data_IF_789876349810
#
_entry.id   IF_789876349810
#
_cell.length_a   1.000
_cell.length_b   1.000
_cell.length_c   1.000
_cell.angle_alpha   90.00
_cell.angle_beta   90.00
_cell.angle_gamma   90.00
#
_symmetry.space_group_name_H-M   'P 1'
#
loop_
_entity.id
_entity.type
_entity.pdbx_description
1 polymer ?
2 water ?
#
# COMPACT_ATOMS: atom_id res chain seq x y z
N UNK A 42 -4.86 -24.45 2.82
CA UNK A 42 -5.22 -24.08 1.46
C UNK A 42 -6.39 -23.10 1.45
N UNK A 43 -7.58 -23.61 1.75
CA UNK A 43 -8.76 -22.77 1.90
C UNK A 43 -9.65 -23.25 3.04
N UNK A 44 -10.70 -23.99 2.71
CA UNK A 44 -11.94 -23.96 3.51
C UNK A 44 -11.69 -23.94 5.02
N UNK A 45 -12.73 -24.31 5.78
CA UNK A 45 -12.75 -24.15 7.23
C UNK A 45 -13.01 -22.69 7.62
N UNK A 46 -12.03 -21.84 7.31
CA UNK A 46 -12.04 -20.42 7.70
C UNK A 46 -13.28 -19.70 7.18
N UNK A 47 -13.73 -20.11 6.00
CA UNK A 47 -14.90 -19.52 5.36
C UNK A 47 -16.18 -19.77 6.17
N UNK A 48 -16.44 -21.04 6.51
CA UNK A 48 -17.64 -21.39 7.25
C UNK A 48 -17.60 -20.87 8.69
N UNK A 49 -16.40 -20.89 9.29
CA UNK A 49 -16.19 -20.33 10.63
C UNK A 49 -16.71 -18.89 10.73
N UNK A 50 -16.61 -18.15 9.63
CA UNK A 50 -17.18 -16.80 9.55
C UNK A 50 -18.71 -16.82 9.59
N UNK A 51 -19.32 -17.74 8.85
CA UNK A 51 -20.79 -17.90 8.81
C UNK A 51 -21.34 -18.29 10.19
N UNK A 52 -22.45 -17.65 10.56
CA UNK A 52 -23.09 -17.80 11.89
C UNK A 52 -22.25 -17.19 13.03
N UNK A 53 -21.04 -16.71 12.69
CA UNK A 53 -20.16 -15.98 13.61
C UNK A 53 -19.88 -14.56 13.13
N UNK A 54 -20.77 -14.04 12.28
CA UNK A 54 -20.61 -12.75 11.61
C UNK A 54 -19.99 -11.66 12.49
N UNK A 55 -20.15 -11.81 13.80
CA UNK A 55 -19.80 -10.78 14.78
C UNK A 55 -18.36 -10.87 15.29
N UNK A 56 -17.73 -12.03 15.13
CA UNK A 56 -16.36 -12.21 15.62
C UNK A 56 -15.30 -11.74 14.59
N UNK A 57 -14.31 -11.01 15.08
CA UNK A 57 -13.20 -10.50 14.26
C UNK A 57 -12.19 -11.58 13.90
N UNK A 58 -11.85 -12.42 14.88
CA UNK A 58 -10.83 -13.49 14.75
C UNK A 58 -10.92 -14.32 13.46
N UNK A 59 -12.12 -14.84 13.12
CA UNK A 59 -12.19 -15.62 11.87
C UNK A 59 -11.89 -14.80 10.61
N UNK A 60 -12.30 -13.53 10.58
CA UNK A 60 -11.92 -12.64 9.48
C UNK A 60 -10.41 -12.43 9.43
N UNK A 61 -9.76 -12.34 10.59
CA UNK A 61 -8.31 -12.16 10.63
C UNK A 61 -7.61 -13.41 10.08
N UNK A 62 -8.04 -14.58 10.55
CA UNK A 62 -7.48 -15.84 10.08
C UNK A 62 -7.60 -16.03 8.59
N UNK A 63 -8.76 -15.66 8.04
CA UNK A 63 -8.97 -15.78 6.61
C UNK A 63 -8.08 -14.82 5.83
N UNK A 64 -7.90 -13.62 6.38
CA UNK A 64 -7.00 -12.62 5.81
C UNK A 64 -5.53 -13.07 5.86
N UNK A 65 -5.13 -13.69 6.96
CA UNK A 65 -3.81 -14.34 7.06
C UNK A 65 -3.63 -15.41 5.99
N UNK A 66 -4.67 -16.17 5.71
CA UNK A 66 -4.60 -17.20 4.70
C UNK A 66 -4.45 -16.54 3.32
N UNK A 67 -5.27 -15.52 3.06
CA UNK A 67 -5.24 -14.82 1.78
C UNK A 67 -3.91 -14.15 1.46
N UNK A 68 -3.22 -13.67 2.49
CA UNK A 68 -1.86 -13.10 2.36
C UNK A 68 -0.89 -14.14 1.81
N UNK A 69 -0.98 -15.37 2.33
CA UNK A 69 -0.02 -16.41 2.03
C UNK A 69 -0.28 -17.01 0.66
N UNK A 70 -1.38 -16.61 0.06
CA UNK A 70 -1.85 -17.18 -1.18
C UNK A 70 -1.85 -16.11 -2.29
N UNK A 71 -1.19 -14.99 -2.00
CA UNK A 71 -1.04 -13.86 -2.93
C UNK A 71 -2.31 -13.08 -3.25
N UNK A 72 -3.34 -13.20 -2.43
CA UNK A 72 -4.54 -12.36 -2.55
C UNK A 72 -4.48 -11.21 -1.55
N UNK A 73 -3.47 -10.36 -1.78
CA UNK A 73 -3.15 -9.23 -0.91
C UNK A 73 -4.27 -8.20 -0.72
N UNK A 74 -4.93 -7.79 -1.81
CA UNK A 74 -6.00 -6.80 -1.73
C UNK A 74 -7.20 -7.34 -0.94
N UNK A 75 -7.57 -8.58 -1.24
CA UNK A 75 -8.66 -9.22 -0.54
C UNK A 75 -8.31 -9.43 0.93
N UNK A 76 -7.07 -9.78 1.23
CA UNK A 76 -6.60 -9.84 2.62
C UNK A 76 -6.91 -8.51 3.36
N UNK A 77 -6.60 -7.40 2.68
CA UNK A 77 -6.86 -6.05 3.21
C UNK A 77 -8.33 -5.78 3.46
N UNK A 78 -9.19 -6.33 2.61
CA UNK A 78 -10.61 -6.17 2.80
C UNK A 78 -11.09 -6.94 4.03
N UNK A 79 -10.48 -8.10 4.29
CA UNK A 79 -10.86 -8.87 5.48
C UNK A 79 -10.32 -8.28 6.78
N UNK A 80 -9.07 -7.79 6.77
CA UNK A 80 -8.51 -7.05 7.92
C UNK A 80 -9.36 -5.83 8.21
N UNK A 81 -9.81 -5.17 7.13
CA UNK A 81 -10.69 -4.02 7.26
C UNK A 81 -11.94 -4.39 8.06
N UNK A 82 -12.57 -5.49 7.66
CA UNK A 82 -13.76 -6.00 8.33
C UNK A 82 -13.52 -6.32 9.81
N UNK A 83 -12.42 -6.97 10.11
CA UNK A 83 -12.04 -7.28 11.48
C UNK A 83 -11.95 -6.02 12.34
N UNK A 84 -11.33 -4.97 11.79
CA UNK A 84 -11.11 -3.69 12.47
C UNK A 84 -12.39 -2.87 12.63
N UNK A 85 -13.34 -3.15 11.75
CA UNK A 85 -14.66 -2.57 11.82
C UNK A 85 -15.44 -3.23 12.95
N UNK A 86 -15.05 -4.45 13.33
CA UNK A 86 -15.72 -5.18 14.38
C UNK A 86 -15.04 -4.96 15.72
N UNK A 87 -13.71 -5.05 15.72
CA UNK A 87 -12.92 -4.79 16.89
C UNK A 87 -11.76 -3.93 16.45
N UNK A 88 -11.87 -2.62 16.70
CA UNK A 88 -10.81 -1.68 16.37
C UNK A 88 -9.59 -1.79 17.30
N UNK A 89 -9.61 -2.76 18.20
CA UNK A 89 -8.45 -3.06 19.04
C UNK A 89 -7.71 -4.35 18.65
N UNK A 90 -8.14 -5.00 17.57
CA UNK A 90 -7.53 -6.27 17.16
C UNK A 90 -6.13 -6.05 16.58
N UNK A 91 -5.13 -6.14 17.45
CA UNK A 91 -3.74 -5.88 17.08
C UNK A 91 -3.26 -6.67 15.85
N UNK A 92 -3.68 -7.94 15.78
CA UNK A 92 -3.21 -8.83 14.71
C UNK A 92 -3.75 -8.40 13.33
N UNK A 93 -4.90 -7.73 13.31
CA UNK A 93 -5.42 -7.17 12.07
C UNK A 93 -4.57 -5.98 11.58
N UNK A 94 -4.15 -5.13 12.51
CA UNK A 94 -3.22 -4.04 12.17
C UNK A 94 -1.89 -4.59 11.68
N UNK A 95 -1.40 -5.62 12.39
CA UNK A 95 -0.15 -6.28 12.03
C UNK A 95 -0.22 -6.99 10.67
N UNK A 96 -1.30 -7.73 10.44
CA UNK A 96 -1.49 -8.45 9.20
C UNK A 96 -1.56 -7.49 8.03
N UNK A 97 -2.36 -6.43 8.17
CA UNK A 97 -2.46 -5.41 7.12
C UNK A 97 -1.13 -4.72 6.86
N UNK A 98 -0.35 -4.53 7.92
CA UNK A 98 0.95 -3.88 7.86
C UNK A 98 1.92 -4.63 6.97
N UNK A 99 1.97 -5.95 7.17
CA UNK A 99 2.80 -6.82 6.34
C UNK A 99 2.43 -6.74 4.85
N UNK A 100 1.14 -6.61 4.56
CA UNK A 100 0.70 -6.47 3.18
C UNK A 100 1.26 -5.18 2.60
N UNK A 101 1.18 -4.11 3.38
CA UNK A 101 1.69 -2.82 3.00
C UNK A 101 3.19 -2.88 2.79
N UNK A 102 3.88 -3.70 3.57
CA UNK A 102 5.32 -3.87 3.44
C UNK A 102 5.63 -4.53 2.10
N UNK A 103 4.93 -5.61 1.80
CA UNK A 103 5.16 -6.36 0.57
C UNK A 103 4.96 -5.43 -0.62
N UNK A 104 4.00 -4.53 -0.52
CA UNK A 104 3.67 -3.61 -1.60
C UNK A 104 4.52 -2.35 -1.49
N UNK A 105 5.42 -2.34 -0.51
CA UNK A 105 6.36 -1.23 -0.28
C UNK A 105 5.70 0.14 -0.14
N UNK A 106 4.58 0.15 0.57
CA UNK A 106 3.93 1.37 0.99
C UNK A 106 4.29 1.52 2.47
N UNK A 107 5.43 2.15 2.72
CA UNK A 107 6.05 2.14 4.04
C UNK A 107 5.37 3.07 5.02
N UNK A 108 4.89 4.20 4.50
CA UNK A 108 4.20 5.18 5.32
C UNK A 108 2.94 4.57 5.93
N UNK A 109 2.25 3.76 5.13
CA UNK A 109 1.03 3.09 5.53
C UNK A 109 1.35 1.88 6.40
N UNK A 110 2.51 1.26 6.16
CA UNK A 110 3.01 0.18 7.02
C UNK A 110 3.42 0.70 8.42
N UNK A 111 3.99 1.91 8.46
CA UNK A 111 4.30 2.54 9.74
C UNK A 111 3.01 2.79 10.52
N UNK A 112 2.03 3.33 9.83
CA UNK A 112 0.74 3.63 10.40
C UNK A 112 0.15 2.34 11.01
N UNK A 113 0.12 1.25 10.24
CA UNK A 113 -0.46 -0.02 10.70
C UNK A 113 0.31 -0.63 11.87
N UNK A 114 1.64 -0.61 11.78
CA UNK A 114 2.48 -1.20 12.83
C UNK A 114 2.37 -0.43 14.14
N UNK A 115 2.33 0.89 14.05
CA UNK A 115 2.20 1.70 15.25
C UNK A 115 0.81 1.52 15.87
N UNK A 116 -0.20 1.29 15.05
CA UNK A 116 -1.55 0.97 15.56
C UNK A 116 -1.57 -0.39 16.24
N UNK A 117 -0.83 -1.34 15.70
CA UNK A 117 -0.72 -2.66 16.29
C UNK A 117 -0.14 -2.51 17.70
N UNK A 118 1.03 -1.87 17.75
CA UNK A 118 1.69 -1.54 19.00
C UNK A 118 0.77 -0.77 19.94
N UNK A 119 0.03 0.21 19.41
CA UNK A 119 -0.91 0.94 20.23
C UNK A 119 -2.04 0.07 20.77
N UNK A 120 -2.47 -0.91 19.96
CA UNK A 120 -3.56 -1.80 20.36
C UNK A 120 -3.12 -2.90 21.31
N UNK A 121 -1.81 -3.07 21.50
CA UNK A 121 -1.31 -3.99 22.52
C UNK A 121 -0.19 -4.92 22.13
N UNK A 122 -0.04 -5.20 20.84
CA UNK A 122 1.00 -6.13 20.39
C UNK A 122 2.39 -5.61 20.74
N UNK A 123 3.15 -6.42 21.48
CA UNK A 123 4.52 -6.09 21.85
C UNK A 123 5.39 -7.33 21.76
N UNK A 124 6.13 -7.45 20.66
CA UNK A 124 7.08 -8.56 20.47
C UNK A 124 8.20 -8.24 19.48
N UNK A 125 9.20 -9.11 19.43
CA UNK A 125 10.41 -8.86 18.66
C UNK A 125 10.12 -8.54 17.20
N UNK A 126 9.21 -9.31 16.61
CA UNK A 126 8.89 -9.14 15.20
C UNK A 126 8.29 -7.77 14.90
N UNK A 127 7.36 -7.33 15.76
CA UNK A 127 6.70 -6.07 15.57
C UNK A 127 7.66 -4.90 15.72
N UNK A 128 8.48 -4.93 16.77
CA UNK A 128 9.45 -3.86 16.96
C UNK A 128 10.42 -3.80 15.79
N UNK A 129 10.71 -4.96 15.22
CA UNK A 129 11.59 -5.08 14.07
C UNK A 129 10.97 -4.46 12.83
N UNK A 130 9.77 -4.89 12.48
CA UNK A 130 9.10 -4.41 11.27
C UNK A 130 8.90 -2.90 11.36
N UNK A 131 8.53 -2.43 12.55
CA UNK A 131 8.36 -1.00 12.78
C UNK A 131 9.69 -0.28 12.68
N UNK A 132 10.69 -0.76 13.41
CA UNK A 132 12.03 -0.19 13.34
C UNK A 132 12.48 -0.06 11.88
N UNK A 133 12.44 -1.15 11.15
CA UNK A 133 12.96 -1.17 9.79
C UNK A 133 12.18 -0.25 8.85
N UNK A 134 10.87 -0.23 8.98
CA UNK A 134 10.02 0.64 8.18
C UNK A 134 10.32 2.10 8.52
N UNK A 135 10.56 2.39 9.79
CA UNK A 135 10.93 3.73 10.20
C UNK A 135 12.25 4.15 9.56
N UNK A 136 13.11 3.18 9.27
CA UNK A 136 14.37 3.43 8.57
C UNK A 136 14.12 3.83 7.11
N UNK A 137 13.36 3.01 6.39
CA UNK A 137 13.03 3.30 4.99
C UNK A 137 12.43 4.69 4.83
N UNK A 138 11.80 5.20 5.88
CA UNK A 138 11.10 6.48 5.83
C UNK A 138 11.94 7.68 6.29
N UNK A 139 13.28 7.55 6.24
CA UNK A 139 14.19 8.50 6.91
C UNK A 139 13.96 8.38 8.41
N UNK A 140 13.80 9.50 9.11
CA UNK A 140 13.53 9.52 10.57
C UNK A 140 14.09 8.47 11.58
N UNK A 141 15.35 8.13 11.44
CA UNK A 141 15.97 7.13 12.33
C UNK A 141 15.68 7.43 13.80
N UNK A 142 15.86 8.69 14.19
CA UNK A 142 15.59 9.16 15.54
C UNK A 142 14.35 8.44 16.12
N UNK A 143 13.57 7.80 15.24
CA UNK A 143 12.33 7.15 15.63
C UNK A 143 12.43 5.62 15.60
N UNK A 144 13.22 5.07 14.67
CA UNK A 144 13.45 3.63 14.57
C UNK A 144 14.21 3.12 15.78
N UNK A 145 15.07 3.98 16.28
CA UNK A 145 16.09 3.66 17.28
C UNK A 145 15.57 2.91 18.52
N UNK A 146 14.57 3.47 19.23
CA UNK A 146 14.07 2.80 20.44
C UNK A 146 13.43 1.41 20.19
N UNK A 147 12.80 1.24 19.03
CA UNK A 147 12.14 -0.03 18.70
C UNK A 147 13.16 -1.04 18.22
N UNK A 148 14.13 -0.61 17.42
CA UNK A 148 15.24 -1.46 17.00
C UNK A 148 16.07 -1.91 18.20
N UNK A 149 16.28 -1.00 19.14
CA UNK A 149 17.00 -1.31 20.38
C UNK A 149 16.28 -2.45 21.08
N UNK A 150 14.95 -2.35 21.11
CA UNK A 150 14.12 -3.29 21.81
C UNK A 150 14.15 -4.67 21.18
N UNK A 151 14.04 -4.73 19.84
CA UNK A 151 14.10 -5.98 19.08
C UNK A 151 15.37 -6.79 19.37
N UNK A 152 16.49 -6.09 19.49
CA UNK A 152 17.75 -6.71 19.88
C UNK A 152 17.60 -7.28 21.29
N UNK A 153 17.20 -6.44 22.24
CA UNK A 153 17.00 -6.89 23.62
C UNK A 153 16.14 -8.15 23.70
N UNK A 154 14.99 -8.12 23.01
CA UNK A 154 14.04 -9.23 23.03
C UNK A 154 14.49 -10.46 22.24
N UNK A 155 15.55 -10.30 21.46
CA UNK A 155 16.13 -11.41 20.71
C UNK A 155 17.56 -11.03 20.35
N UNK A 156 18.46 -11.40 21.25
CA UNK A 156 19.86 -11.04 21.15
C UNK A 156 20.53 -11.85 20.04
N UNK A 157 19.81 -12.86 19.54
CA UNK A 157 20.28 -13.73 18.46
C UNK A 157 19.94 -13.22 17.06
N UNK A 158 18.97 -12.31 16.99
CA UNK A 158 18.48 -11.78 15.71
C UNK A 158 19.53 -10.88 15.05
N UNK A 159 20.43 -11.49 14.29
CA UNK A 159 21.50 -10.80 13.56
C UNK A 159 20.99 -9.61 12.73
N UNK A 160 19.91 -9.85 12.01
CA UNK A 160 19.32 -8.88 11.10
C UNK A 160 18.90 -7.60 11.82
N UNK A 161 18.18 -7.76 12.93
CA UNK A 161 17.79 -6.62 13.77
C UNK A 161 19.01 -5.89 14.25
N UNK A 162 20.00 -6.63 14.73
CA UNK A 162 21.19 -6.03 15.31
C UNK A 162 21.98 -5.21 14.30
N UNK A 163 22.03 -5.68 13.05
CA UNK A 163 22.69 -4.92 11.99
C UNK A 163 21.94 -3.61 11.68
N UNK A 164 20.62 -3.66 11.74
CA UNK A 164 19.80 -2.47 11.48
C UNK A 164 19.90 -1.43 12.61
N UNK A 165 19.99 -1.93 13.84
CA UNK A 165 20.19 -1.08 15.00
C UNK A 165 21.55 -0.37 14.89
N UNK A 166 22.59 -1.14 14.56
CA UNK A 166 23.92 -0.60 14.33
C UNK A 166 23.90 0.62 13.42
N UNK A 167 23.32 0.45 12.22
CA UNK A 167 23.32 1.48 11.18
C UNK A 167 22.59 2.73 11.66
N UNK A 168 21.55 2.53 12.47
CA UNK A 168 20.75 3.64 12.95
C UNK A 168 21.48 4.41 14.05
N UNK A 169 22.13 3.66 14.94
CA UNK A 169 23.00 4.24 15.97
C UNK A 169 24.11 5.12 15.40
N UNK A 170 24.86 4.56 14.44
CA UNK A 170 25.93 5.28 13.76
C UNK A 170 25.41 6.52 13.06
N UNK A 171 24.20 6.42 12.55
CA UNK A 171 23.57 7.52 11.88
C UNK A 171 23.26 8.66 12.84
N UNK A 172 22.87 8.30 14.07
CA UNK A 172 22.41 9.26 15.05
C UNK A 172 23.52 9.97 15.81
N UNK A 173 24.77 9.51 15.63
CA UNK A 173 25.91 10.12 16.30
C UNK A 173 26.53 9.16 17.31
N UNK A 174 25.70 8.27 17.85
CA UNK A 174 26.13 7.27 18.82
C UNK A 174 26.97 6.23 18.09
N UNK A 175 28.25 6.56 17.87
CA UNK A 175 29.13 5.81 16.97
C UNK A 175 29.83 4.61 17.59
N UNK A 176 30.11 4.67 18.89
CA UNK A 176 30.86 3.60 19.55
C UNK A 176 29.96 2.41 19.86
N UNK A 177 28.74 2.72 20.27
CA UNK A 177 27.70 1.71 20.47
C UNK A 177 27.28 1.07 19.14
N UNK A 178 27.48 1.80 18.03
CA UNK A 178 27.26 1.24 16.70
C UNK A 178 28.26 0.12 16.46
N UNK A 179 29.53 0.42 16.72
CA UNK A 179 30.62 -0.55 16.60
C UNK A 179 30.42 -1.74 17.54
N UNK A 180 29.92 -1.46 18.75
CA UNK A 180 29.50 -2.51 19.68
C UNK A 180 28.58 -3.50 18.97
N UNK A 181 27.56 -2.97 18.31
CA UNK A 181 26.59 -3.81 17.62
C UNK A 181 27.17 -4.46 16.35
N UNK A 182 27.84 -3.67 15.51
CA UNK A 182 28.48 -4.23 14.31
C UNK A 182 29.40 -5.43 14.64
N UNK A 183 30.12 -5.33 15.77
CA UNK A 183 31.02 -6.39 16.22
C UNK A 183 30.27 -7.67 16.58
N UNK A 184 29.15 -7.52 17.30
CA UNK A 184 28.33 -8.67 17.69
C UNK A 184 27.75 -9.40 16.47
N UNK A 185 27.39 -8.63 15.44
CA UNK A 185 26.94 -9.18 14.15
C UNK A 185 28.05 -10.00 13.50
N UNK A 186 29.28 -9.50 13.60
CA UNK A 186 30.48 -10.20 13.14
C UNK A 186 30.68 -11.53 13.88
N UNK A 187 30.37 -11.55 15.17
CA UNK A 187 30.51 -12.78 15.98
C UNK A 187 29.50 -13.85 15.56
N UNK A 188 28.24 -13.47 15.39
CA UNK A 188 27.21 -14.43 14.99
C UNK A 188 27.34 -14.81 13.52
N UNK A 189 27.45 -13.81 12.65
CA UNK A 189 27.59 -14.03 11.21
C UNK A 189 28.91 -13.44 10.73
N UNK A 190 29.95 -14.28 10.57
CA UNK A 190 31.24 -13.79 10.08
C UNK A 190 31.28 -13.57 8.55
N UNK A 191 30.23 -14.02 7.86
CA UNK A 191 30.13 -13.81 6.42
C UNK A 191 29.40 -12.52 6.11
N UNK A 192 29.19 -11.71 7.14
CA UNK A 192 28.42 -10.47 7.02
C UNK A 192 29.29 -9.28 6.56
N UNK A 193 29.62 -9.26 5.28
CA UNK A 193 30.44 -8.19 4.68
C UNK A 193 29.91 -6.77 4.96
N UNK A 194 28.59 -6.59 4.80
CA UNK A 194 27.93 -5.30 5.04
C UNK A 194 28.27 -4.68 6.39
N UNK A 195 28.25 -5.52 7.44
CA UNK A 195 28.57 -5.08 8.79
C UNK A 195 29.97 -4.51 8.83
N UNK A 196 30.95 -5.27 8.33
CA UNK A 196 32.33 -4.81 8.24
C UNK A 196 32.45 -3.47 7.50
N UNK A 197 31.72 -3.34 6.40
CA UNK A 197 31.73 -2.10 5.62
C UNK A 197 31.20 -0.93 6.43
N UNK A 198 30.06 -1.15 7.08
CA UNK A 198 29.42 -0.11 7.89
C UNK A 198 30.22 0.22 9.15
N UNK A 199 30.97 -0.76 9.65
CA UNK A 199 31.95 -0.54 10.71
C UNK A 199 33.05 0.35 10.17
N UNK A 200 33.51 0.01 8.96
CA UNK A 200 34.53 0.78 8.27
C UNK A 200 34.14 2.24 8.14
N UNK A 201 32.88 2.47 7.79
CA UNK A 201 32.37 3.84 7.60
C UNK A 201 32.23 4.57 8.93
N UNK A 202 31.91 3.83 9.99
CA UNK A 202 31.77 4.42 11.31
C UNK A 202 33.10 5.00 11.78
N UNK A 203 34.16 4.20 11.68
CA UNK A 203 35.51 4.62 12.07
C UNK A 203 35.98 5.88 11.35
N UNK A 204 35.57 6.05 10.09
CA UNK A 204 35.86 7.26 9.32
C UNK A 204 35.32 8.53 10.01
N UNK A 205 34.09 8.44 10.54
CA UNK A 205 33.47 9.53 11.27
C UNK A 205 34.08 9.69 12.67
N UNK A 206 34.80 8.67 13.12
CA UNK A 206 35.57 8.73 14.37
C UNK A 206 36.97 9.33 14.13
N UNK A 207 37.27 9.63 12.86
CA UNK A 207 38.55 10.20 12.43
C UNK A 207 39.72 9.27 12.69
N UNK A 208 39.73 8.15 11.98
CA UNK A 208 40.72 7.09 12.17
C UNK A 208 40.91 6.27 10.88
N UNK A 209 41.96 6.60 10.12
CA UNK A 209 42.26 5.86 8.89
C UNK A 209 43.13 4.63 9.08
N UNK A 210 43.13 4.10 10.30
CA UNK A 210 43.60 2.75 10.67
C UNK A 210 42.52 1.68 10.66
N UNK A 211 41.77 1.59 11.76
CA UNK A 211 40.75 0.56 11.92
C UNK A 211 39.72 0.62 10.79
N UNK A 212 39.51 1.81 10.23
CA UNK A 212 38.63 2.02 9.09
C UNK A 212 39.04 1.14 7.91
N UNK A 213 40.30 1.26 7.50
CA UNK A 213 40.82 0.46 6.38
C UNK A 213 40.89 -1.02 6.74
N UNK A 214 41.17 -1.30 8.01
CA UNK A 214 41.18 -2.67 8.54
C UNK A 214 39.84 -3.39 8.35
N UNK A 215 38.77 -2.78 8.87
CA UNK A 215 37.41 -3.32 8.77
C UNK A 215 36.93 -3.36 7.31
N UNK A 216 37.35 -2.36 6.54
CA UNK A 216 37.00 -2.24 5.12
C UNK A 216 37.63 -3.38 4.30
N UNK A 217 38.90 -3.69 4.63
CA UNK A 217 39.60 -4.81 4.02
C UNK A 217 38.77 -6.08 4.11
N UNK A 218 38.40 -6.42 5.35
CA UNK A 218 37.69 -7.66 5.64
C UNK A 218 36.35 -7.77 4.91
N UNK A 219 35.79 -6.63 4.52
CA UNK A 219 34.56 -6.59 3.72
C UNK A 219 34.81 -7.02 2.28
N UNK A 220 35.88 -6.51 1.69
CA UNK A 220 36.27 -6.89 0.33
C UNK A 220 36.79 -8.34 0.35
N UNK A 221 37.56 -8.66 1.38
CA UNK A 221 38.00 -10.01 1.70
C UNK A 221 36.85 -11.02 1.57
N UNK A 222 35.70 -10.70 2.16
CA UNK A 222 34.54 -11.57 2.13
C UNK A 222 33.87 -11.55 0.75
N UNK A 223 33.51 -10.36 0.29
CA UNK A 223 32.87 -10.19 -1.02
C UNK A 223 33.74 -9.32 -1.95
N UNK A 224 34.49 -9.96 -2.86
CA UNK A 224 35.43 -9.24 -3.73
C UNK A 224 34.76 -8.21 -4.65
N UNK A 225 33.45 -8.26 -4.79
CA UNK A 225 32.72 -7.28 -5.62
C UNK A 225 31.88 -6.27 -4.82
N UNK A 226 32.30 -6.02 -3.59
CA UNK A 226 31.66 -5.01 -2.75
C UNK A 226 32.07 -3.60 -3.21
N UNK A 227 31.35 -3.08 -4.21
CA UNK A 227 31.71 -1.82 -4.87
C UNK A 227 31.74 -0.61 -3.93
N UNK A 228 30.81 -0.57 -2.99
CA UNK A 228 30.79 0.47 -1.96
C UNK A 228 32.03 0.40 -1.06
N UNK A 229 32.39 -0.80 -0.61
CA UNK A 229 33.62 -0.99 0.16
C UNK A 229 34.82 -0.58 -0.68
N UNK A 230 34.75 -0.86 -1.98
CA UNK A 230 35.80 -0.50 -2.91
C UNK A 230 35.97 1.02 -3.05
N UNK A 231 34.87 1.70 -3.36
CA UNK A 231 34.87 3.15 -3.49
C UNK A 231 35.22 3.83 -2.17
N UNK A 232 34.74 3.28 -1.07
CA UNK A 232 35.04 3.80 0.26
C UNK A 232 36.54 3.75 0.59
N UNK A 233 37.20 2.71 0.09
CA UNK A 233 38.62 2.47 0.39
C UNK A 233 39.55 3.39 -0.42
N UNK A 234 39.09 3.81 -1.60
CA UNK A 234 39.87 4.69 -2.49
C UNK A 234 39.88 6.15 -2.01
N UNK A 235 39.40 6.36 -0.79
CA UNK A 235 39.37 7.67 -0.16
C UNK A 235 40.09 7.62 1.20
N UNK B 42 -35.66 -4.52 -26.62
CA UNK B 42 -36.78 -5.34 -26.08
C UNK B 42 -36.91 -5.26 -24.56
N UNK B 43 -35.77 -5.24 -23.87
CA UNK B 43 -35.68 -5.13 -22.41
C UNK B 43 -36.21 -6.31 -21.58
N UNK B 44 -36.86 -7.27 -22.25
CA UNK B 44 -37.47 -8.39 -21.55
C UNK B 44 -36.50 -9.56 -21.70
N UNK B 45 -36.95 -10.76 -21.36
CA UNK B 45 -36.12 -11.97 -21.32
C UNK B 45 -35.36 -12.20 -19.99
N UNK B 46 -35.58 -11.30 -19.02
CA UNK B 46 -34.98 -11.41 -17.68
C UNK B 46 -36.31 -11.53 -16.93
N UNK B 47 -37.23 -10.62 -17.27
CA UNK B 47 -38.57 -10.60 -16.72
C UNK B 47 -39.17 -12.00 -16.70
N UNK B 48 -39.03 -12.70 -17.83
CA UNK B 48 -39.55 -14.06 -18.01
C UNK B 48 -38.85 -15.07 -17.08
N UNK B 49 -37.54 -14.95 -16.97
CA UNK B 49 -36.72 -15.88 -16.19
C UNK B 49 -37.09 -15.95 -14.71
N UNK B 50 -37.36 -14.79 -14.10
CA UNK B 50 -37.55 -14.70 -12.64
C UNK B 50 -38.78 -15.45 -12.12
N UNK B 51 -39.86 -15.46 -12.90
CA UNK B 51 -41.09 -16.19 -12.54
C UNK B 51 -40.85 -17.70 -12.44
N UNK B 52 -40.03 -18.21 -13.36
CA UNK B 52 -39.69 -19.63 -13.42
C UNK B 52 -39.06 -20.15 -12.14
N UNK B 53 -38.14 -19.37 -11.57
CA UNK B 53 -37.31 -19.79 -10.44
C UNK B 53 -37.07 -18.67 -9.41
N UNK B 54 -38.08 -18.47 -8.56
CA UNK B 54 -38.08 -17.43 -7.53
C UNK B 54 -37.03 -17.62 -6.42
N UNK B 55 -36.11 -18.57 -6.63
CA UNK B 55 -35.06 -18.87 -5.67
C UNK B 55 -33.70 -19.04 -6.37
N UNK B 56 -33.53 -18.32 -7.48
CA UNK B 56 -32.36 -18.44 -8.35
C UNK B 56 -31.20 -17.44 -8.40
N UNK B 57 -31.52 -16.15 -8.48
CA UNK B 57 -30.72 -14.96 -8.14
C UNK B 57 -29.71 -14.43 -9.17
N UNK B 58 -29.57 -15.12 -10.29
CA UNK B 58 -28.62 -14.66 -11.32
C UNK B 58 -29.46 -13.75 -12.24
N UNK B 59 -30.71 -14.16 -12.56
CA UNK B 59 -31.53 -13.27 -13.40
C UNK B 59 -31.85 -11.94 -12.74
N UNK B 60 -32.04 -11.96 -11.41
CA UNK B 60 -32.27 -10.74 -10.63
C UNK B 60 -31.15 -9.75 -10.85
N UNK B 61 -29.91 -10.20 -10.70
CA UNK B 61 -28.71 -9.36 -10.90
C UNK B 61 -28.70 -8.78 -12.31
N UNK B 62 -28.97 -9.63 -13.29
CA UNK B 62 -28.99 -9.21 -14.68
C UNK B 62 -29.99 -8.10 -14.97
N UNK B 63 -31.21 -8.25 -14.45
CA UNK B 63 -32.23 -7.23 -14.63
C UNK B 63 -31.82 -5.93 -13.95
N UNK B 64 -31.36 -6.06 -12.71
CA UNK B 64 -30.79 -4.94 -11.95
C UNK B 64 -29.75 -4.16 -12.78
N UNK B 65 -28.87 -4.90 -13.45
CA UNK B 65 -27.85 -4.30 -14.31
C UNK B 65 -28.45 -3.54 -15.50
N UNK B 66 -29.45 -4.13 -16.13
CA UNK B 66 -30.15 -3.43 -17.21
C UNK B 66 -30.81 -2.13 -16.71
N UNK B 67 -31.44 -2.20 -15.54
CA UNK B 67 -32.14 -1.02 -14.99
C UNK B 67 -31.18 0.13 -14.69
N UNK B 68 -30.04 -0.20 -14.06
CA UNK B 68 -29.07 0.84 -13.79
C UNK B 68 -28.54 1.44 -15.10
N UNK B 69 -28.30 0.60 -16.11
CA UNK B 69 -27.83 1.11 -17.41
C UNK B 69 -28.85 2.11 -17.92
N UNK B 70 -30.12 1.73 -17.84
CA UNK B 70 -31.26 2.54 -18.27
C UNK B 70 -31.59 3.62 -17.23
N UNK B 71 -30.69 3.84 -16.27
CA UNK B 71 -30.86 4.90 -15.26
C UNK B 71 -32.17 4.81 -14.44
N UNK B 72 -32.54 3.59 -14.07
CA UNK B 72 -33.68 3.37 -13.19
C UNK B 72 -33.13 2.89 -11.83
N UNK B 73 -32.42 3.81 -11.16
CA UNK B 73 -31.49 3.45 -10.06
C UNK B 73 -32.12 2.73 -8.86
N UNK B 74 -33.29 3.21 -8.44
CA UNK B 74 -33.93 2.73 -7.22
C UNK B 74 -34.44 1.32 -7.39
N UNK B 75 -34.98 1.05 -8.58
CA UNK B 75 -35.46 -0.26 -8.92
C UNK B 75 -34.29 -1.25 -9.04
N UNK B 76 -33.19 -0.82 -9.64
CA UNK B 76 -31.98 -1.64 -9.67
C UNK B 76 -31.66 -2.14 -8.26
N UNK B 77 -31.58 -1.22 -7.31
CA UNK B 77 -31.30 -1.56 -5.92
C UNK B 77 -32.24 -2.64 -5.38
N UNK B 78 -33.54 -2.50 -5.65
CA UNK B 78 -34.52 -3.52 -5.24
C UNK B 78 -34.17 -4.90 -5.80
N UNK B 79 -33.69 -4.94 -7.03
CA UNK B 79 -33.31 -6.20 -7.65
C UNK B 79 -31.97 -6.77 -7.19
N UNK B 80 -31.04 -5.90 -6.77
CA UNK B 80 -29.79 -6.36 -6.16
C UNK B 80 -30.02 -6.85 -4.74
N UNK B 81 -30.96 -6.21 -4.04
CA UNK B 81 -31.28 -6.56 -2.66
C UNK B 81 -31.93 -7.94 -2.57
N UNK B 82 -32.75 -8.28 -3.57
CA UNK B 82 -33.35 -9.59 -3.60
C UNK B 82 -32.29 -10.62 -3.96
N UNK B 83 -31.50 -10.30 -4.98
CA UNK B 83 -30.36 -11.11 -5.38
C UNK B 83 -29.47 -11.44 -4.17
N UNK B 84 -29.15 -10.43 -3.36
CA UNK B 84 -28.33 -10.64 -2.16
C UNK B 84 -29.04 -11.45 -1.06
N UNK B 85 -30.35 -11.29 -0.97
CA UNK B 85 -31.13 -12.04 0.01
C UNK B 85 -30.99 -13.51 -0.32
N UNK B 86 -31.13 -13.85 -1.61
CA UNK B 86 -30.99 -15.21 -2.08
C UNK B 86 -29.58 -15.77 -1.92
N UNK B 87 -28.58 -14.98 -2.31
CA UNK B 87 -27.18 -15.38 -2.21
C UNK B 87 -26.28 -14.25 -1.71
N UNK B 88 -25.91 -14.32 -0.43
CA UNK B 88 -25.17 -13.25 0.21
C UNK B 88 -23.70 -13.18 -0.23
N UNK B 89 -23.29 -14.07 -1.14
CA UNK B 89 -21.93 -14.02 -1.67
C UNK B 89 -21.88 -13.79 -3.19
N UNK B 90 -22.94 -13.20 -3.73
CA UNK B 90 -22.96 -12.86 -5.13
C UNK B 90 -22.22 -11.55 -5.34
N UNK B 91 -20.92 -11.65 -5.57
CA UNK B 91 -20.06 -10.49 -5.75
C UNK B 91 -20.57 -9.45 -6.75
N UNK B 92 -21.08 -9.92 -7.90
CA UNK B 92 -21.58 -9.01 -8.96
C UNK B 92 -22.80 -8.19 -8.52
N UNK B 93 -23.55 -8.69 -7.53
CA UNK B 93 -24.66 -7.92 -6.97
C UNK B 93 -24.19 -6.74 -6.12
N UNK B 94 -23.20 -6.97 -5.27
CA UNK B 94 -22.56 -5.90 -4.53
C UNK B 94 -21.93 -4.86 -5.44
N UNK B 95 -21.14 -5.32 -6.41
CA UNK B 95 -20.53 -4.45 -7.41
C UNK B 95 -21.63 -3.62 -8.06
N UNK B 96 -22.68 -4.28 -8.54
CA UNK B 96 -23.83 -3.60 -9.11
C UNK B 96 -24.42 -2.52 -8.21
N UNK B 97 -24.75 -2.87 -6.97
CA UNK B 97 -25.25 -1.89 -6.00
C UNK B 97 -24.25 -0.75 -5.79
N UNK B 98 -22.97 -1.11 -5.69
CA UNK B 98 -21.91 -0.14 -5.52
C UNK B 98 -21.94 0.99 -6.54
N UNK B 99 -22.19 0.66 -7.79
CA UNK B 99 -22.12 1.66 -8.85
C UNK B 99 -23.27 2.63 -8.75
N UNK B 100 -24.45 2.09 -8.46
CA UNK B 100 -25.64 2.89 -8.18
C UNK B 100 -25.35 3.97 -7.12
N UNK B 101 -24.70 3.55 -6.03
CA UNK B 101 -24.33 4.46 -4.95
C UNK B 101 -23.30 5.51 -5.37
N UNK B 102 -22.42 5.13 -6.31
CA UNK B 102 -21.44 6.07 -6.83
C UNK B 102 -22.16 7.19 -7.57
N UNK B 103 -23.00 6.81 -8.52
CA UNK B 103 -23.81 7.76 -9.26
C UNK B 103 -24.57 8.67 -8.30
N UNK B 104 -25.23 8.07 -7.31
CA UNK B 104 -25.98 8.82 -6.31
C UNK B 104 -25.10 9.52 -5.26
N UNK B 105 -23.79 9.53 -5.49
CA UNK B 105 -22.83 10.22 -4.60
C UNK B 105 -22.97 9.83 -3.12
N UNK B 106 -23.14 8.55 -2.86
CA UNK B 106 -23.18 8.03 -1.51
C UNK B 106 -21.99 7.11 -1.34
N UNK B 107 -20.82 7.75 -1.19
CA UNK B 107 -19.52 7.09 -1.32
C UNK B 107 -19.21 6.11 -0.19
N UNK B 108 -19.65 6.46 1.02
CA UNK B 108 -19.50 5.60 2.16
C UNK B 108 -20.22 4.26 1.96
N UNK B 109 -21.41 4.28 1.34
CA UNK B 109 -22.14 3.03 1.08
C UNK B 109 -21.55 2.24 -0.11
N UNK B 110 -21.10 2.97 -1.12
CA UNK B 110 -20.35 2.41 -2.25
C UNK B 110 -19.06 1.73 -1.79
N UNK B 111 -18.33 2.37 -0.88
CA UNK B 111 -17.18 1.72 -0.26
C UNK B 111 -17.58 0.37 0.36
N UNK B 112 -18.65 0.39 1.16
CA UNK B 112 -19.15 -0.82 1.81
C UNK B 112 -19.55 -1.90 0.80
N UNK B 113 -20.20 -1.50 -0.29
CA UNK B 113 -20.60 -2.46 -1.32
C UNK B 113 -19.43 -3.09 -2.05
N UNK B 114 -18.40 -2.28 -2.34
CA UNK B 114 -17.23 -2.72 -3.12
C UNK B 114 -16.30 -3.61 -2.31
N UNK B 115 -16.19 -3.33 -1.01
CA UNK B 115 -15.39 -4.16 -0.12
C UNK B 115 -16.05 -5.51 0.09
N UNK B 116 -17.38 -5.51 0.15
CA UNK B 116 -18.13 -6.73 0.23
C UNK B 116 -17.98 -7.57 -1.04
N UNK B 117 -18.02 -6.92 -2.20
CA UNK B 117 -17.77 -7.57 -3.49
C UNK B 117 -16.41 -8.27 -3.48
N UNK B 118 -15.39 -7.53 -3.06
CA UNK B 118 -14.03 -8.04 -2.94
C UNK B 118 -13.98 -9.19 -1.95
N UNK B 119 -14.52 -8.97 -0.77
CA UNK B 119 -14.56 -10.00 0.26
C UNK B 119 -15.25 -11.29 -0.27
N UNK B 120 -16.29 -11.13 -1.08
CA UNK B 120 -16.95 -12.26 -1.71
C UNK B 120 -16.19 -12.86 -2.90
N UNK B 121 -15.00 -12.36 -3.19
CA UNK B 121 -14.15 -12.97 -4.21
C UNK B 121 -13.95 -12.27 -5.55
N UNK B 122 -14.71 -11.21 -5.85
CA UNK B 122 -14.46 -10.46 -7.08
C UNK B 122 -13.15 -9.73 -6.92
N UNK B 123 -12.21 -9.97 -7.84
CA UNK B 123 -10.98 -9.18 -7.86
C UNK B 123 -10.51 -8.92 -9.29
N UNK B 124 -10.76 -7.72 -9.78
CA UNK B 124 -10.38 -7.29 -11.12
C UNK B 124 -10.17 -5.78 -11.17
N UNK B 125 -9.57 -5.31 -12.27
CA UNK B 125 -9.25 -3.91 -12.48
C UNK B 125 -10.36 -2.91 -12.23
N UNK B 126 -11.54 -3.18 -12.77
CA UNK B 126 -12.68 -2.28 -12.53
C UNK B 126 -13.09 -2.20 -11.06
N UNK B 127 -13.06 -3.31 -10.33
CA UNK B 127 -13.37 -3.31 -8.89
C UNK B 127 -12.37 -2.48 -8.12
N UNK B 128 -11.08 -2.72 -8.36
CA UNK B 128 -10.05 -1.99 -7.65
C UNK B 128 -10.04 -0.51 -8.02
N UNK B 129 -10.37 -0.23 -9.27
CA UNK B 129 -10.46 1.14 -9.71
C UNK B 129 -11.58 1.84 -8.95
N UNK B 130 -12.76 1.24 -8.93
CA UNK B 130 -13.90 1.81 -8.24
C UNK B 130 -13.63 1.98 -6.74
N UNK B 131 -13.21 0.90 -6.07
CA UNK B 131 -12.96 0.96 -4.64
C UNK B 131 -11.88 2.01 -4.36
N UNK B 132 -10.84 2.01 -5.19
CA UNK B 132 -9.75 2.98 -5.11
C UNK B 132 -10.23 4.42 -5.24
N UNK B 133 -10.98 4.75 -6.27
CA UNK B 133 -11.43 6.15 -6.46
C UNK B 133 -12.45 6.63 -5.42
N UNK B 134 -13.28 5.71 -4.94
CA UNK B 134 -14.26 6.01 -3.92
C UNK B 134 -13.54 6.33 -2.59
N UNK B 135 -12.51 5.56 -2.27
CA UNK B 135 -11.73 5.81 -1.08
C UNK B 135 -11.03 7.16 -1.19
N UNK B 136 -10.56 7.51 -2.39
CA UNK B 136 -10.00 8.85 -2.65
C UNK B 136 -11.05 9.95 -2.39
N UNK B 137 -12.24 9.80 -2.97
CA UNK B 137 -13.37 10.72 -2.68
C UNK B 137 -13.71 10.80 -1.19
N UNK B 138 -13.52 9.71 -0.45
CA UNK B 138 -13.81 9.69 0.99
C UNK B 138 -12.69 10.27 1.84
N UNK B 139 -11.89 11.16 1.25
CA UNK B 139 -10.53 11.42 1.74
C UNK B 139 -9.85 10.07 1.78
N UNK B 140 -9.27 9.67 2.90
CA UNK B 140 -8.79 8.28 3.04
C UNK B 140 -7.90 7.73 1.90
N UNK B 141 -6.91 8.50 1.42
CA UNK B 141 -6.02 7.96 0.38
C UNK B 141 -5.06 6.84 0.85
N UNK B 142 -4.74 6.82 2.14
CA UNK B 142 -3.98 5.72 2.71
C UNK B 142 -4.60 4.36 2.34
N UNK B 143 -5.93 4.29 2.36
CA UNK B 143 -6.64 3.05 2.06
C UNK B 143 -6.73 2.78 0.56
N UNK B 144 -6.79 3.86 -0.23
CA UNK B 144 -7.01 3.77 -1.66
C UNK B 144 -5.82 3.19 -2.42
N UNK B 145 -4.62 3.60 -2.00
CA UNK B 145 -3.37 3.28 -2.70
C UNK B 145 -3.13 1.84 -3.15
N UNK B 146 -3.22 0.85 -2.23
CA UNK B 146 -2.97 -0.50 -2.72
C UNK B 146 -3.96 -0.90 -3.79
N UNK B 147 -5.21 -0.46 -3.66
CA UNK B 147 -6.23 -0.79 -4.63
C UNK B 147 -5.94 -0.11 -5.98
N UNK B 148 -5.59 1.18 -5.96
CA UNK B 148 -5.24 1.87 -7.19
C UNK B 148 -4.05 1.21 -7.90
N UNK B 149 -3.04 0.81 -7.12
CA UNK B 149 -1.89 0.14 -7.69
C UNK B 149 -2.31 -1.14 -8.40
N UNK B 150 -3.20 -1.89 -7.78
CA UNK B 150 -3.56 -3.18 -8.34
C UNK B 150 -4.28 -3.06 -9.67
N UNK B 151 -5.12 -2.04 -9.81
CA UNK B 151 -5.80 -1.75 -11.06
C UNK B 151 -4.79 -1.42 -12.16
N UNK B 152 -3.76 -0.66 -11.80
CA UNK B 152 -2.69 -0.36 -12.75
C UNK B 152 -1.99 -1.65 -13.17
N UNK B 153 -1.69 -2.49 -12.19
CA UNK B 153 -1.03 -3.77 -12.44
C UNK B 153 -1.86 -4.69 -13.33
N UNK B 154 -3.16 -4.72 -13.13
CA UNK B 154 -4.02 -5.58 -13.93
C UNK B 154 -4.36 -4.96 -15.28
N UNK B 155 -3.93 -3.72 -15.50
CA UNK B 155 -3.95 -3.15 -16.85
C UNK B 155 -3.00 -1.98 -17.00
N UNK B 156 -1.85 -2.27 -17.59
CA UNK B 156 -0.79 -1.30 -17.75
C UNK B 156 -1.16 -0.22 -18.77
N UNK B 157 -2.23 -0.47 -19.52
CA UNK B 157 -2.69 0.45 -20.53
C UNK B 157 -3.90 1.26 -20.10
N UNK B 158 -4.35 1.05 -18.87
CA UNK B 158 -5.46 1.82 -18.31
C UNK B 158 -4.96 3.16 -17.77
N UNK B 159 -4.98 4.15 -18.64
CA UNK B 159 -4.38 5.45 -18.36
C UNK B 159 -5.03 6.19 -17.19
N UNK B 160 -6.36 6.09 -17.08
CA UNK B 160 -7.11 6.78 -16.05
C UNK B 160 -6.76 6.24 -14.67
N UNK B 161 -6.70 4.90 -14.57
CA UNK B 161 -6.28 4.22 -13.34
C UNK B 161 -4.88 4.69 -12.95
N UNK B 162 -4.00 4.78 -13.94
CA UNK B 162 -2.65 5.24 -13.72
C UNK B 162 -2.62 6.70 -13.26
N UNK B 163 -3.39 7.56 -13.91
CA UNK B 163 -3.49 8.96 -13.52
C UNK B 163 -3.98 9.11 -12.07
N UNK B 164 -5.04 8.39 -11.73
CA UNK B 164 -5.56 8.38 -10.36
C UNK B 164 -4.52 7.87 -9.36
N UNK B 165 -3.95 6.70 -9.64
CA UNK B 165 -2.82 6.18 -8.86
C UNK B 165 -1.75 7.25 -8.60
N UNK B 166 -1.36 7.94 -9.68
CA UNK B 166 -0.34 9.00 -9.63
C UNK B 166 -0.69 10.10 -8.65
N UNK B 167 -1.91 10.64 -8.78
CA UNK B 167 -2.39 11.69 -7.90
C UNK B 167 -2.45 11.21 -6.45
N UNK B 168 -2.86 9.96 -6.25
CA UNK B 168 -2.95 9.39 -4.90
C UNK B 168 -1.56 9.21 -4.27
N UNK B 169 -0.58 8.74 -5.06
CA UNK B 169 0.82 8.69 -4.63
C UNK B 169 1.37 10.06 -4.20
N UNK B 170 1.22 11.06 -5.06
CA UNK B 170 1.57 12.46 -4.75
C UNK B 170 0.97 12.90 -3.42
N UNK B 171 -0.33 12.68 -3.28
CA UNK B 171 -1.03 13.04 -2.05
C UNK B 171 -0.50 12.37 -0.79
N UNK B 172 -0.01 11.14 -0.92
CA UNK B 172 0.51 10.41 0.23
C UNK B 172 1.95 10.74 0.54
N UNK B 173 2.58 11.55 -0.30
CA UNK B 173 3.96 11.97 -0.08
C UNK B 173 4.97 11.32 -0.99
N UNK B 174 4.58 10.20 -1.62
CA UNK B 174 5.48 9.47 -2.53
C UNK B 174 5.64 10.23 -3.85
N UNK B 175 6.37 11.34 -3.79
CA UNK B 175 6.47 12.28 -4.91
C UNK B 175 7.16 11.69 -6.14
N UNK B 176 8.18 10.86 -5.90
CA UNK B 176 8.95 10.28 -6.99
C UNK B 176 8.21 9.15 -7.69
N UNK B 177 7.47 8.35 -6.93
CA UNK B 177 6.60 7.34 -7.52
C UNK B 177 5.53 8.00 -8.37
N UNK B 178 4.92 9.06 -7.84
CA UNK B 178 3.94 9.87 -8.57
C UNK B 178 4.44 10.29 -9.95
N UNK B 179 5.64 10.89 -9.98
CA UNK B 179 6.23 11.41 -11.22
C UNK B 179 6.49 10.32 -12.24
N UNK B 180 6.94 9.18 -11.75
CA UNK B 180 7.14 8.00 -12.57
C UNK B 180 5.81 7.58 -13.20
N UNK B 181 4.71 7.79 -12.47
CA UNK B 181 3.39 7.46 -12.99
C UNK B 181 2.85 8.50 -13.97
N UNK B 182 2.98 9.79 -13.67
CA UNK B 182 2.54 10.83 -14.61
C UNK B 182 3.33 10.73 -15.92
N UNK B 183 4.64 10.49 -15.80
CA UNK B 183 5.46 10.27 -16.98
C UNK B 183 4.91 9.14 -17.84
N UNK B 184 4.55 8.02 -17.23
CA UNK B 184 3.95 6.92 -17.99
C UNK B 184 2.62 7.30 -18.64
N UNK B 185 1.81 8.12 -17.97
CA UNK B 185 0.52 8.58 -18.52
C UNK B 185 0.74 9.46 -19.75
N UNK B 186 1.82 10.24 -19.72
CA UNK B 186 2.21 11.15 -20.79
C UNK B 186 2.68 10.41 -22.05
N UNK B 187 3.51 9.40 -21.84
CA UNK B 187 3.98 8.53 -22.91
C UNK B 187 2.85 7.73 -23.55
N UNK B 188 1.81 7.41 -22.78
CA UNK B 188 0.63 6.73 -23.32
C UNK B 188 -0.34 7.69 -24.00
N UNK B 189 -0.56 8.85 -23.38
CA UNK B 189 -1.38 9.91 -23.97
C UNK B 189 -0.58 11.21 -23.95
N UNK B 190 -0.04 11.61 -25.11
CA UNK B 190 0.79 12.82 -25.19
C UNK B 190 -0.04 14.09 -24.99
N UNK B 191 -1.36 13.99 -25.20
CA UNK B 191 -2.25 15.13 -25.03
C UNK B 191 -3.00 15.19 -23.70
N UNK B 192 -2.46 14.52 -22.67
CA UNK B 192 -3.03 14.52 -21.32
C UNK B 192 -2.50 15.69 -20.50
N UNK B 193 -3.15 16.85 -20.62
CA UNK B 193 -2.69 18.05 -19.91
C UNK B 193 -2.72 17.89 -18.38
N UNK B 194 -3.76 17.24 -17.86
CA UNK B 194 -3.89 17.00 -16.41
C UNK B 194 -2.67 16.32 -15.79
N UNK B 195 -2.13 15.32 -16.47
CA UNK B 195 -0.91 14.66 -16.02
C UNK B 195 0.22 15.66 -15.91
N UNK B 196 0.44 16.42 -16.98
CA UNK B 196 1.49 17.46 -17.00
C UNK B 196 1.33 18.48 -15.88
N UNK B 197 0.11 18.99 -15.73
CA UNK B 197 -0.21 19.90 -14.64
C UNK B 197 0.13 19.31 -13.28
N UNK B 198 -0.34 18.09 -13.05
CA UNK B 198 -0.16 17.40 -11.76
C UNK B 198 1.28 17.03 -11.51
N UNK B 199 2.02 16.73 -12.58
CA UNK B 199 3.45 16.52 -12.48
C UNK B 199 4.11 17.81 -11.99
N UNK B 200 3.69 18.95 -12.55
CA UNK B 200 4.20 20.26 -12.18
C UNK B 200 3.95 20.60 -10.71
N UNK B 201 2.75 20.33 -10.23
CA UNK B 201 2.41 20.56 -8.83
C UNK B 201 3.24 19.68 -7.91
N UNK B 202 3.61 18.50 -8.40
CA UNK B 202 4.44 17.55 -7.66
C UNK B 202 5.89 18.06 -7.58
N UNK B 203 6.46 18.42 -8.73
CA UNK B 203 7.79 19.02 -8.80
C UNK B 203 7.94 20.24 -7.90
N UNK B 204 6.82 20.91 -7.63
CA UNK B 204 6.79 22.01 -6.69
C UNK B 204 6.88 21.53 -5.25
N UNK B 205 6.33 20.34 -4.97
CA UNK B 205 6.42 19.77 -3.62
C UNK B 205 7.79 19.17 -3.36
N UNK B 206 8.56 18.98 -4.44
CA UNK B 206 9.94 18.57 -4.37
C UNK B 206 10.90 19.77 -4.29
N UNK B 207 10.33 20.97 -4.38
CA UNK B 207 11.08 22.25 -4.35
C UNK B 207 12.00 22.38 -5.57
N UNK B 208 11.49 21.95 -6.72
CA UNK B 208 12.20 22.05 -7.99
C UNK B 208 11.44 22.99 -8.94
N UNK B 209 11.62 24.30 -8.72
CA UNK B 209 10.89 25.34 -9.47
C UNK B 209 11.15 25.31 -10.97
N UNK B 210 12.32 24.80 -11.36
CA UNK B 210 12.70 24.70 -12.76
C UNK B 210 11.86 23.64 -13.49
N UNK B 211 11.79 22.44 -12.92
CA UNK B 211 11.02 21.34 -13.52
C UNK B 211 9.49 21.48 -13.34
N UNK B 212 9.07 22.15 -12.27
CA UNK B 212 7.66 22.45 -12.05
C UNK B 212 7.08 23.26 -13.20
N UNK B 213 7.71 24.41 -13.48
CA UNK B 213 7.51 25.13 -14.74
C UNK B 213 8.09 24.32 -15.89
N UNK B 214 7.43 24.30 -17.04
CA UNK B 214 7.89 23.48 -18.18
C UNK B 214 7.41 22.04 -18.12
N UNK B 215 6.82 21.64 -17.00
CA UNK B 215 5.74 20.67 -16.83
C UNK B 215 4.42 21.41 -16.94
N UNK B 216 4.37 22.60 -16.32
CA UNK B 216 3.24 23.49 -16.48
C UNK B 216 3.16 24.03 -17.91
N UNK B 217 4.31 24.44 -18.47
CA UNK B 217 4.33 24.95 -19.83
C UNK B 217 3.81 23.92 -20.81
N UNK B 218 4.31 22.69 -20.68
CA UNK B 218 3.81 21.56 -21.49
C UNK B 218 2.28 21.39 -21.37
N UNK B 219 1.74 21.56 -20.17
CA UNK B 219 0.29 21.50 -19.95
C UNK B 219 -0.44 22.60 -20.72
N UNK B 220 0.10 23.81 -20.63
CA UNK B 220 -0.39 24.97 -21.38
C UNK B 220 -0.24 24.73 -22.88
N UNK B 221 0.89 24.17 -23.30
CA UNK B 221 1.10 23.80 -24.70
C UNK B 221 -0.03 22.92 -25.25
N UNK B 222 -0.51 21.98 -24.44
CA UNK B 222 -1.59 21.07 -24.85
C UNK B 222 -2.94 21.77 -24.90
N UNK B 223 -3.26 22.54 -23.86
CA UNK B 223 -4.45 23.39 -23.89
C UNK B 223 -4.19 24.73 -23.21
N UNK B 224 -4.25 25.82 -24.00
CA UNK B 224 -3.85 27.16 -23.58
C UNK B 224 -4.85 27.80 -22.64
N UNK B 225 -5.96 27.11 -22.40
CA UNK B 225 -7.03 27.59 -21.53
C UNK B 225 -7.07 26.84 -20.19
N UNK B 226 -5.99 26.10 -19.90
CA UNK B 226 -5.92 25.31 -18.67
C UNK B 226 -5.71 26.23 -17.46
N UNK B 227 -6.82 26.58 -16.81
CA UNK B 227 -6.82 27.61 -15.76
C UNK B 227 -6.10 27.23 -14.47
N UNK B 228 -5.99 25.92 -14.19
CA UNK B 228 -5.24 25.47 -13.02
C UNK B 228 -3.73 25.65 -13.25
N UNK B 229 -3.26 25.30 -14.45
CA UNK B 229 -1.85 25.44 -14.80
C UNK B 229 -1.43 26.91 -14.97
N UNK B 230 -2.31 27.72 -15.57
CA UNK B 230 -2.08 29.15 -15.69
C UNK B 230 -1.87 29.80 -14.32
N UNK B 231 -2.82 29.57 -13.42
CA UNK B 231 -2.75 30.12 -12.06
C UNK B 231 -1.53 29.64 -11.27
N UNK B 232 -1.20 28.35 -11.39
CA UNK B 232 -0.05 27.78 -10.69
C UNK B 232 1.26 28.44 -11.14
N UNK B 233 1.36 28.70 -12.44
CA UNK B 233 2.50 29.44 -13.01
C UNK B 233 2.74 30.80 -12.37
N UNK B 234 1.68 31.55 -12.07
CA UNK B 234 1.82 32.88 -11.49
C UNK B 234 2.28 32.80 -10.03
N UNK B 235 2.74 31.62 -9.64
CA UNK B 235 3.23 31.41 -8.29
C UNK B 235 4.64 30.76 -8.31
#
# INVERSE_FOLDING_TARGET
MGSSHHHHHHSSGLVPRGSHMASMTGGQQMGRGSEFGDYEKAAEAFTKAIEENKEDAIPYINFANLLSSVNELERALAFYDKALELDSSAATAYYGAGNVYVVKEMYKEAKDMFEKALRAGMENGDLFYMLGTVLVKLEQPKLALPYLQRAVELNENDTEARFQFGMCLANEGMLDEALSQFAAVTEQDPGHADAFYNAGVTYAYKENREKALEMLDKAIDIQPDHMLALHAKKLLGHHHHHH
MGSSHHHHHHSSGLVPRGSHMASMTGGQQMGRGSEFGDYEKAAEAFTKAIEENKEDAIPYINFANLLSSVNELERALAFYDKALELDSSAATAYYGAGNVYVVKEMYKEAKDMFEKALRAGMENGDLFYMLGTVLVKLEQPKLALPYLQRAVELNENDTEARFQFGMCLANEGMLDEALSQFAAVTEQDPGHADAFYNAGVTYAYKENREKALEMLDKAIDIQPDHMLALHAKKLLGHHHHHH
#
